data_IF_585376917631
#
_entry.id   IF_585376917631
#
_cell.length_a   1.000
_cell.length_b   1.000
_cell.length_c   1.000
_cell.angle_alpha   90.00
_cell.angle_beta   90.00
_cell.angle_gamma   90.00
#
_symmetry.space_group_name_H-M   'P 1'
#
loop_
_entity.id
_entity.type
_entity.pdbx_description
1 polymer ?
#
# COMPACT_ATOMS: atom_id res chain seq x y z
N UNK A 1 12.14 -8.61 11.57
CA UNK A 1 11.56 -8.82 10.07
C UNK A 1 12.42 -7.69 8.92
N UNK A 2 12.11 -7.72 7.83
CA UNK A 2 12.20 -7.24 6.71
C UNK A 2 10.86 -7.04 5.82
N UNK A 3 10.82 -5.71 5.07
CA UNK A 3 9.45 -5.23 4.17
C UNK A 3 10.25 -5.61 3.19
N UNK A 4 9.60 -6.17 1.99
CA UNK A 4 10.34 -5.67 0.51
C UNK A 4 9.18 -5.66 -0.07
N UNK A 5 8.80 -4.77 -1.45
CA UNK A 5 7.93 -4.65 -2.36
C UNK A 5 8.48 -5.97 -3.91
N UNK A 6 7.32 -5.99 -4.51
CA UNK A 6 7.59 -6.38 -5.44
C UNK A 6 7.81 -4.99 -6.75
N UNK A 7 8.32 -5.39 -7.67
CA UNK A 7 8.74 -4.73 -8.50
C UNK A 7 7.74 -3.64 -9.30
N UNK A 8 6.30 -3.87 -9.66
CA UNK A 8 5.13 -3.61 -9.96
C UNK A 8 4.86 -2.63 -8.88
N UNK A 9 4.64 -2.81 -7.54
CA UNK A 9 4.20 -2.03 -6.40
C UNK A 9 5.15 -0.60 -6.30
N UNK A 10 6.61 -1.01 -6.58
CA UNK A 10 7.57 0.15 -6.22
C UNK A 10 7.18 1.01 -7.97
N UNK A 11 7.17 0.67 -9.15
CA UNK A 11 6.53 1.22 -9.66
C UNK A 11 5.33 1.91 -9.77
N UNK A 12 4.18 1.06 -9.45
CA UNK A 12 2.88 1.61 -9.00
C UNK A 12 3.41 3.29 -8.17
N UNK A 13 3.95 3.06 -6.94
CA UNK A 13 4.38 4.28 -5.91
C UNK A 13 4.76 4.56 -6.85
N UNK A 14 5.99 4.91 -7.63
CA UNK A 14 6.47 5.91 -7.95
C UNK A 14 5.06 6.63 -8.75
N UNK A 15 4.80 5.87 -9.86
CA UNK A 15 3.78 6.76 -10.52
C UNK A 15 2.50 7.38 -9.82
N UNK A 16 2.09 6.67 -8.73
CA UNK A 16 1.75 7.63 -7.54
C UNK A 16 1.96 9.26 -7.05
N UNK A 17 2.92 9.29 -7.32
CA UNK A 17 3.20 10.31 -7.15
C UNK A 17 3.15 11.84 -8.46
N UNK A 18 2.85 11.10 -9.63
CA UNK A 18 2.41 11.90 -10.81
C UNK A 18 1.02 12.27 -10.93
N UNK A 19 0.43 10.89 -10.32
CA UNK A 19 -1.26 10.90 -10.11
C UNK A 19 -1.89 11.74 -9.45
N UNK A 20 -1.17 11.76 -8.17
CA UNK A 20 -1.44 12.72 -7.18
C UNK A 20 -1.27 14.11 -7.50
N UNK A 21 -0.12 14.68 -8.47
CA UNK A 21 0.11 16.00 -8.70
C UNK A 21 -0.58 16.20 -9.78
N UNK A 22 -0.88 15.50 -10.87
CA UNK A 22 -2.20 15.82 -11.99
C UNK A 22 -3.01 16.00 -11.72
N UNK A 23 -4.11 14.78 -10.69
CA UNK A 23 -5.30 15.12 -10.27
C UNK A 23 -5.52 16.20 -9.32
N UNK A 24 -4.57 17.21 -9.13
CA UNK A 24 -4.40 18.39 -8.01
C UNK A 24 -4.86 17.94 -6.80
N UNK A 25 -4.48 16.61 -6.22
CA UNK A 25 -4.61 16.63 -5.15
C UNK A 25 -3.42 17.42 -3.92
N UNK A 26 -2.51 17.77 -5.02
CA UNK A 26 -1.71 18.72 -4.56
C UNK A 26 -0.85 19.37 -4.81
N UNK A 27 -0.95 20.77 -4.72
CA UNK A 27 -0.49 22.00 -5.57
C UNK A 27 0.54 22.07 -6.01
N UNK A 28 1.91 21.17 -5.25
CA UNK A 28 3.20 21.35 -5.41
C UNK A 28 3.50 19.48 -5.17
N UNK A 29 4.79 19.31 -6.74
CA UNK A 29 4.74 17.99 -6.44
C UNK A 29 5.69 17.33 -5.12
N UNK A 30 6.44 18.18 -5.03
CA UNK A 30 7.47 17.76 -3.84
C UNK A 30 6.52 17.09 -2.27
N UNK A 31 4.98 17.64 -2.65
CA UNK A 31 4.09 17.49 -1.48
C UNK A 31 3.81 16.12 -1.62
N UNK A 32 3.23 15.81 -3.05
CA UNK A 32 2.92 14.34 -3.66
C UNK A 32 4.17 13.34 -3.10
N UNK A 33 5.64 13.98 -3.03
CA UNK A 33 6.68 12.55 -3.21
C UNK A 33 6.61 12.99 -1.93
N UNK A 34 6.47 13.49 -0.83
CA UNK A 34 6.04 13.02 1.00
C UNK A 34 5.43 12.38 1.15
N UNK A 35 4.58 12.77 0.52
CA UNK A 35 3.02 12.17 1.07
C UNK A 35 3.50 10.45 0.46
N UNK A 36 4.09 9.98 -0.30
CA UNK A 36 4.42 8.81 -1.02
C UNK A 36 5.50 8.04 -0.04
N UNK A 37 6.21 8.98 -0.06
CA UNK A 37 7.49 8.45 1.17
C UNK A 37 7.41 8.62 2.58
N UNK A 38 6.13 9.17 2.87
CA UNK A 38 5.67 8.58 3.94
C UNK A 38 4.62 7.44 4.64
N UNK A 39 4.16 7.28 3.26
CA UNK A 39 3.35 6.01 3.54
C UNK A 39 4.31 4.55 3.39
N UNK A 40 5.54 5.03 2.54
CA UNK A 40 6.57 3.49 2.28
C UNK A 40 6.74 3.92 3.45
N UNK A 41 7.45 4.88 4.28
CA UNK A 41 8.11 4.27 5.63
C UNK A 41 7.62 3.75 6.77
N UNK A 42 5.89 4.69 6.52
CA UNK A 42 5.00 3.66 7.69
C UNK A 42 4.60 1.93 7.41
N UNK A 43 4.77 1.82 5.94
CA UNK A 43 4.84 0.63 5.69
C UNK A 43 6.03 0.11 6.06
N UNK A 44 6.96 -0.09 5.85
CA UNK A 44 8.51 -0.23 6.39
C UNK A 44 8.80 -0.49 7.75
N UNK A 45 8.29 0.67 8.25
CA UNK A 45 8.21 0.30 10.03
C UNK A 45 7.27 -0.24 10.71
N UNK A 46 5.92 -0.48 9.82
CA UNK A 46 5.02 -1.29 10.58
C UNK A 46 4.56 -2.47 10.13
N UNK A 47 4.21 -2.49 8.96
CA UNK A 47 3.68 -3.72 8.26
C UNK A 47 3.95 -4.92 9.17
N UNK A 48 5.05 -5.54 9.74
CA UNK A 48 5.21 -6.65 9.91
C UNK A 48 4.62 -7.22 11.66
N UNK A 49 4.13 -6.49 12.50
CA UNK A 49 4.00 -6.34 13.50
C UNK A 49 2.62 -5.69 13.67
N UNK A 50 1.83 -5.14 12.87
CA UNK A 50 0.61 -4.89 13.11
C UNK A 50 -0.32 -5.73 13.01
N UNK A 51 -1.44 -5.76 13.01
CA UNK A 51 -2.85 -6.68 13.59
C UNK A 51 -3.01 -6.81 11.92
N UNK A 52 -3.11 -7.91 11.12
CA UNK A 52 -2.71 -8.22 9.68
C UNK A 52 -4.57 -8.90 9.67
N UNK A 53 -4.81 -8.39 8.58
CA UNK A 53 -6.11 -9.81 8.54
C UNK A 53 -6.20 -10.34 7.37
N UNK A 54 -6.67 -11.66 7.21
CA UNK A 54 -6.60 -12.37 5.79
C UNK A 54 -7.55 -11.41 4.38
N UNK A 55 -6.75 -11.52 3.40
CA UNK A 55 -7.11 -11.33 2.03
C UNK A 55 -7.98 -11.76 1.90
N UNK A 56 -9.50 -10.95 1.17
CA UNK A 56 -10.27 -11.43 0.29
C UNK A 56 -10.22 -12.20 -0.88
N UNK A 57 -10.61 -13.22 -1.48
CA UNK A 57 -10.60 -14.06 -2.21
C UNK A 57 -10.45 -13.29 -4.01
N UNK A 58 -10.98 -12.07 -3.80
CA UNK A 58 -10.68 -11.01 -4.91
C UNK A 58 -9.31 -10.47 -4.78
N UNK A 59 -8.60 -10.09 -4.33
CA UNK A 59 -7.33 -10.05 -4.32
C UNK A 59 -6.12 -11.33 -4.41
N UNK A 60 -6.45 -12.71 -4.57
CA UNK A 60 -6.25 -13.79 -4.86
C UNK A 60 -5.38 -13.62 -6.32
N UNK A 61 -5.52 -12.94 -7.07
CA UNK A 61 -5.05 -12.48 -8.21
C UNK A 61 -3.92 -12.30 -8.47
N UNK A 62 -3.24 -11.47 -7.16
CA UNK A 62 -1.80 -10.64 -6.87
C UNK A 62 -1.03 -12.09 -5.50
N UNK A 63 -1.18 -12.84 -5.18
CA UNK A 63 -0.72 -14.22 -4.55
C UNK A 63 -2.05 -14.66 -3.46
N UNK A 64 -1.61 -16.21 -3.65
CA UNK A 64 -2.78 -17.22 -2.65
C UNK A 64 -2.15 -16.43 -1.18
N UNK A 65 -3.32 -16.99 -0.55
CA UNK A 65 -3.22 -16.66 1.29
C UNK A 65 -2.42 -15.44 1.58
N UNK A 66 -2.77 -14.80 0.62
CA UNK A 66 -2.78 -13.21 1.55
C UNK A 66 -2.69 -12.23 2.75
N UNK A 67 -2.27 -11.66 3.34
CA UNK A 67 -2.67 -10.58 4.34
C UNK A 67 -2.49 -9.19 3.80
N UNK A 68 -3.61 -8.61 4.70
CA UNK A 68 -3.68 -6.80 4.29
C UNK A 68 -3.27 -5.93 5.89
N UNK A 69 -3.12 -5.18 5.50
CA UNK A 69 -3.34 -4.28 6.72
C UNK A 69 -3.62 -2.51 6.08
N UNK A 70 -4.15 -1.91 6.89
CA UNK A 70 -4.83 -0.02 6.86
C UNK A 70 -4.30 0.89 7.42
N UNK A 71 -3.40 1.16 6.31
CA UNK A 71 -2.81 2.64 6.27
C UNK A 71 -3.76 3.92 6.76
N UNK A 72 -4.46 4.49 7.65
CA UNK A 72 -5.42 5.77 7.76
C UNK A 72 -4.68 6.80 7.08
N UNK A 73 -4.66 7.75 6.10
CA UNK A 73 -3.87 9.03 6.02
C UNK A 73 -4.55 9.99 6.13
N UNK A 74 -6.16 9.81 6.19
CA UNK A 74 -6.65 11.20 6.43
C UNK A 74 -8.36 10.55 6.52
N UNK A 75 -9.33 10.84 6.92
CA UNK A 75 -10.87 10.90 6.90
C UNK A 75 -11.00 10.14 5.94
N UNK A 76 -10.92 10.69 4.61
CA UNK A 76 -11.23 9.90 3.38
C UNK A 76 -10.33 8.92 2.41
N UNK A 77 -9.01 8.73 3.29
CA UNK A 77 -8.53 7.96 2.39
C UNK A 77 -7.72 7.31 3.04
N UNK A 78 -8.18 5.90 3.00
CA UNK A 78 -6.97 4.66 3.73
C UNK A 78 -6.42 3.83 2.73
N UNK A 79 -5.57 3.54 2.77
CA UNK A 79 -4.43 2.24 1.97
C UNK A 79 -4.49 1.27 2.43
N UNK A 80 -4.83 0.09 2.08
CA UNK A 80 -4.58 -1.14 1.65
C UNK A 80 -3.39 -2.10 1.49
N UNK A 81 -2.79 -2.37 2.43
CA UNK A 81 -1.43 -2.75 1.98
C UNK A 81 -1.26 -4.59 1.55
N UNK A 82 -1.63 -5.93 0.65
CA UNK A 82 -1.56 -6.74 0.62
C UNK A 82 -0.11 -7.16 0.65
N UNK A 83 0.16 -8.59 1.74
CA UNK A 83 1.33 -9.16 1.44
C UNK A 83 1.72 -10.35 1.50
N UNK A 84 2.70 -11.18 1.76
CA UNK A 84 2.48 -12.61 2.10
C UNK A 84 3.87 -12.34 3.09
N UNK A 85 3.97 -13.42 4.14
CA UNK A 85 4.69 -13.52 5.26
C UNK A 85 5.68 -14.69 4.68
N UNK A 86 6.81 -14.91 4.31
CA UNK A 86 7.99 -15.97 4.26
C UNK A 86 9.07 -15.91 4.96
N UNK A 87 9.54 -16.61 6.24
CA UNK A 87 10.33 -16.28 7.18
C UNK A 87 10.26 -14.79 7.74
N UNK A 88 11.42 -14.37 7.91
CA UNK A 88 11.35 -13.01 8.62
C UNK A 88 10.65 -11.82 7.71
N UNK A 89 10.35 -12.27 6.32
CA UNK A 89 10.16 -11.10 5.40
C UNK A 89 8.80 -10.93 4.94
N UNK A 90 7.90 -9.97 5.22
CA UNK A 90 7.06 -9.28 4.63
C UNK A 90 6.91 -8.69 3.27
N UNK A 91 6.41 -9.90 2.06
CA UNK A 91 6.47 -9.67 0.83
C UNK A 91 5.39 -8.46 0.19
N UNK A 92 5.25 -7.16 0.09
CA UNK A 92 4.46 -6.31 -0.27
C UNK A 92 4.23 -6.90 -1.91
N UNK A 93 2.70 -6.93 -2.17
CA UNK A 93 2.41 -7.60 -3.29
C UNK A 93 1.57 -6.75 -3.98
N UNK A 94 0.67 -6.07 -3.23
CA UNK A 94 -0.02 -4.95 -3.94
C UNK A 94 -0.73 -3.82 -2.91
N UNK A 95 -0.98 -2.79 -3.57
CA UNK A 95 -1.29 -1.83 -3.03
C UNK A 95 -2.31 -0.86 -3.25
N UNK A 96 -3.62 -0.60 -2.68
CA UNK A 96 -5.17 0.19 -3.14
C UNK A 96 -5.25 1.08 -2.00
N UNK A 97 -6.34 1.71 -2.39
CA UNK A 97 -6.97 2.60 -1.60
C UNK A 97 -8.27 2.41 -1.67
N UNK A 98 -8.77 3.01 -0.63
CA UNK A 98 -10.74 3.21 -0.39
C UNK A 98 -11.82 3.13 -1.75
N UNK A 99 -11.19 4.34 -2.54
CA UNK A 99 -11.73 4.75 -3.74
C UNK A 99 -11.61 3.69 -4.90
N UNK A 100 -11.00 2.94 -5.25
CA UNK A 100 -10.63 1.62 -5.58
C UNK A 100 -11.20 0.25 -5.34
N UNK A 101 -10.92 0.04 -4.06
CA UNK A 101 -11.49 -1.49 -3.79
C UNK A 101 -12.26 -1.54 -2.12
N UNK A 102 -12.93 -0.58 -2.22
CA UNK A 102 -14.03 -0.72 -1.01
C UNK A 102 -15.07 -1.36 -1.26
N UNK A 103 -15.40 -1.76 -2.24
CA UNK A 103 -16.53 -3.09 -2.71
C UNK A 103 -15.99 -4.61 -2.69
N UNK A 104 -14.67 -4.64 -2.41
CA UNK A 104 -14.25 -5.92 -2.32
C UNK A 104 -13.46 -6.12 -0.85
N UNK A 105 -13.80 -5.58 -0.22
CA UNK A 105 -12.84 -5.42 1.09
C UNK A 105 -14.02 -6.50 2.20
#
# INVERSE_FOLDING_TARGET
MKVLFLPDVEEYLFELMDILYQKQYFSYYDSAISYVEDLVNNIQDSLCVELKKKAPEYFSRYGKDMYYVKYKKNHNTQWYVFFTIHDDVCLVRYITNNHVCSQHL
#
